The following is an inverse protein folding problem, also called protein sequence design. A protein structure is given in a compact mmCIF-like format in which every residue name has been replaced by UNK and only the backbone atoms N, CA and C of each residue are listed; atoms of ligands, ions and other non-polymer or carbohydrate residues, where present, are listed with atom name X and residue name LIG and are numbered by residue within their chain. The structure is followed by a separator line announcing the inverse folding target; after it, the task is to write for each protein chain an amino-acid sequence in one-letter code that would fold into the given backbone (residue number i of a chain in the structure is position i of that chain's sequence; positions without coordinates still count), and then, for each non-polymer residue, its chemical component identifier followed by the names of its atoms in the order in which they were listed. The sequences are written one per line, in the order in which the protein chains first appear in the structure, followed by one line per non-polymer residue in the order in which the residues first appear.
data_IF_186930410632
#
_entry.id   IF_186930410632
#
_cell.length_a   1.000
_cell.length_b   1.000
_cell.length_c   1.000
_cell.angle_alpha   90.00
_cell.angle_beta   90.00
_cell.angle_gamma   90.00
#
_symmetry.space_group_name_H-M   'P 1'
#
loop_
_entity.id
_entity.type
_entity.pdbx_description
1 polymer ?
#
# COMPACT_ATOMS: atom_id res chain seq x y z
N UNK A 1 -3.52 1.78 12.09
CA UNK A 1 -2.33 2.17 12.68
C UNK A 1 -1.41 3.31 12.29
N UNK A 2 -0.86 3.26 11.31
CA UNK A 2 -0.36 4.85 10.98
C UNK A 2 -1.52 6.24 11.09
N UNK A 3 -2.73 5.35 10.56
CA UNK A 3 -3.47 7.56 10.98
C UNK A 3 -3.94 7.57 12.37
N UNK A 4 -2.40 6.82 13.74
CA UNK A 4 -2.91 7.31 15.03
C UNK A 4 -2.37 8.39 15.51
N UNK A 5 -1.01 8.52 14.72
CA UNK A 5 -0.36 9.60 14.78
C UNK A 5 0.33 10.18 13.51
N UNK A 6 0.82 11.56 13.56
CA UNK A 6 0.65 12.45 12.38
C UNK A 6 2.36 12.30 11.76
N UNK A 7 2.91 11.74 12.66
CA UNK A 7 4.77 11.59 12.20
C UNK A 7 4.88 9.34 12.07
N UNK A 8 3.46 9.21 11.48
CA UNK A 8 3.34 8.06 11.15
C UNK A 8 3.55 8.10 9.65
N UNK A 9 4.60 6.78 9.10
CA UNK A 9 4.60 6.99 7.72
C UNK A 9 3.18 5.75 7.48
N UNK A 10 2.91 6.08 6.16
CA UNK A 10 1.73 5.23 5.46
C UNK A 10 2.62 3.98 5.09
N UNK A 11 2.10 2.52 5.04
CA UNK A 11 2.34 1.60 5.14
C UNK A 11 2.62 1.25 3.44
N UNK A 12 2.95 2.27 2.45
CA UNK A 12 2.98 2.24 1.10
C UNK A 12 4.77 2.61 0.82
N UNK A 13 4.84 1.77 -0.21
CA UNK A 13 6.58 1.95 -0.58
C UNK A 13 5.90 2.31 -1.60
N UNK A 14 6.17 3.80 -2.39
CA UNK A 14 5.90 4.60 -3.50
C UNK A 14 6.67 3.67 -4.96
N UNK A 15 7.53 3.14 -4.07
CA UNK A 15 8.27 2.36 -5.24
C UNK A 15 8.04 1.40 -6.19
N UNK A 16 7.05 0.61 -5.64
CA UNK A 16 6.14 -0.69 -6.07
C UNK A 16 4.94 -0.76 -6.66
N UNK A 17 4.43 0.94 -6.22
CA UNK A 17 3.56 1.53 -6.97
C UNK A 17 3.05 1.60 -8.53
N UNK A 18 2.94 0.80 -9.68
CA UNK A 18 2.29 1.53 -10.43
C UNK A 18 1.47 2.12 -10.82
N UNK A 19 0.28 2.29 -10.20
CA UNK A 19 -0.70 3.78 -10.28
C UNK A 19 -1.17 4.27 -9.08
N UNK A 20 -1.59 5.65 -9.09
CA UNK A 20 -2.28 5.96 -8.12
C UNK A 20 -3.18 6.99 -8.75
N UNK A 21 -4.30 6.23 -8.17
CA UNK A 21 -5.92 6.70 -8.49
C UNK A 21 -6.21 8.20 -7.65
N UNK A 22 -6.66 9.55 -8.03
CA UNK A 22 -7.12 10.11 -6.81
C UNK A 22 -8.74 10.49 -7.02
N UNK A 23 -9.10 9.98 -6.49
CA UNK A 23 -10.80 10.08 -6.85
C UNK A 23 -11.56 11.29 -5.65
N UNK A 24 -12.42 11.83 -6.66
CA UNK A 24 -13.31 13.04 -5.75
C UNK A 24 -14.56 13.19 -6.09
N UNK A 25 -15.59 13.39 -5.26
CA UNK A 25 -16.90 13.04 -5.01
C UNK A 25 -17.75 11.90 -4.99
N UNK A 26 -18.87 11.78 -5.75
CA UNK A 26 -19.89 10.72 -5.53
C UNK A 26 -18.97 9.28 -5.64
N UNK A 27 -17.86 9.33 -6.56
CA UNK A 27 -17.06 8.03 -6.97
C UNK A 27 -15.89 7.67 -5.78
N UNK A 28 -16.12 8.21 -5.01
CA UNK A 28 -15.05 7.87 -3.57
C UNK A 28 -15.91 7.17 -2.62
N UNK A 29 -17.11 7.21 -2.52
CA UNK A 29 -18.22 6.56 -1.73
C UNK A 29 -18.11 4.70 -1.92
N UNK A 30 -17.80 4.39 -3.16
CA UNK A 30 -16.94 3.17 -3.56
C UNK A 30 -16.09 2.47 -2.43
N UNK A 31 -15.39 3.41 -1.69
CA UNK A 31 -13.85 3.05 -1.12
C UNK A 31 -14.49 3.57 0.44
N UNK A 32 -15.53 3.74 0.71
CA UNK A 32 -16.34 3.89 2.32
C UNK A 32 -16.71 5.38 2.35
N UNK A 33 -17.69 5.42 3.54
CA UNK A 33 -18.42 6.07 4.27
C UNK A 33 -17.40 7.39 4.47
N UNK A 34 -16.05 7.20 4.60
CA UNK A 34 -15.48 8.25 5.34
C UNK A 34 -14.69 9.28 4.34
N UNK A 35 -14.66 8.82 3.14
CA UNK A 35 -13.92 9.63 2.42
C UNK A 35 -14.19 10.79 1.72
N UNK A 36 -14.94 11.73 3.05
CA UNK A 36 -15.64 13.01 2.48
C UNK A 36 -14.44 14.27 1.74
N UNK A 37 -12.99 13.80 2.17
CA UNK A 37 -12.23 14.91 1.68
C UNK A 37 -11.62 13.91 0.04
N UNK A 38 -12.02 12.62 -0.06
CA UNK A 38 -11.41 11.84 -1.17
C UNK A 38 -11.16 10.88 -1.23
N UNK A 39 -10.27 9.65 -2.04
CA UNK A 39 -9.56 8.63 -1.75
C UNK A 39 -8.03 8.52 -2.78
N UNK A 40 -6.95 8.60 -2.40
CA UNK A 40 -6.08 7.86 -3.09
C UNK A 40 -5.80 6.00 -3.03
N UNK A 41 -6.00 6.00 -4.06
CA UNK A 41 -5.97 4.24 -4.09
C UNK A 41 -4.62 4.15 -4.71
N UNK A 42 -3.49 3.30 -4.29
CA UNK A 42 -2.31 2.86 -4.57
C UNK A 42 -2.49 1.21 -5.17
N UNK A 43 -2.31 0.99 -6.82
CA UNK A 43 -2.12 -0.18 -6.83
C UNK A 43 -0.86 -0.78 -7.53
N UNK A 44 -0.88 -1.64 -7.42
CA UNK A 44 0.66 -2.67 -7.39
C UNK A 44 0.51 -3.72 -8.76
N UNK A 45 -0.48 -4.00 -9.19
CA UNK A 45 -0.69 -5.24 -9.84
C UNK A 45 0.14 -6.90 -9.73
N UNK A 46 0.05 -7.06 -8.60
CA UNK A 46 0.51 -8.12 -7.69
C UNK A 46 -0.15 -9.33 -8.11
N UNK A 47 -1.06 -9.30 -8.38
CA UNK A 47 -2.04 -10.30 -9.04
C UNK A 47 -2.64 -9.42 -10.39
N UNK A 48 -2.10 -10.10 -11.58
CA UNK A 48 -2.13 -9.68 -13.10
C UNK A 48 -3.65 -10.46 -12.87
N UNK A 49 -4.57 -9.26 -13.90
CA UNK A 49 -5.95 -9.66 -14.09
C UNK A 49 -6.45 -10.42 -15.13
N UNK A 50 -5.59 -9.99 -16.59
CA UNK A 50 -4.92 -10.34 -17.85
C UNK A 50 -4.21 -11.24 -17.72
N UNK A 51 -3.98 -12.19 -19.25
CA UNK A 51 -2.88 -12.78 -19.41
C UNK A 51 -2.21 -12.40 -19.91
N UNK A 52 -0.87 -12.58 -19.63
CA UNK A 52 0.58 -12.34 -19.64
C UNK A 52 0.96 -13.75 -20.76
N UNK A 53 1.68 -12.36 -21.50
CA UNK A 53 2.57 -13.65 -22.90
C UNK A 53 3.74 -13.25 -22.34
N UNK A 54 5.03 -14.15 -22.03
CA UNK A 54 6.24 -14.08 -22.00
C UNK A 54 6.88 -13.46 -20.97
N UNK A 55 8.10 -12.70 -20.82
CA UNK A 55 8.55 -12.15 -19.44
C UNK A 55 8.71 -10.59 -19.77
N UNK A 56 8.00 -10.29 -19.00
CA UNK A 56 8.18 -8.91 -18.50
C UNK A 56 8.67 -7.79 -17.53
N UNK A 57 9.21 -7.02 -17.27
CA UNK A 57 9.80 -6.00 -16.01
C UNK A 57 10.09 -4.64 -16.14
N UNK A 58 9.97 -3.75 -15.11
CA UNK A 58 10.63 -2.74 -15.12
C UNK A 58 11.79 -2.90 -13.73
N UNK A 59 12.55 -1.44 -14.00
CA UNK A 59 13.90 -1.18 -13.07
C UNK A 59 14.20 -0.67 -12.98
N UNK A 60 14.58 0.45 -11.92
CA UNK A 60 14.67 2.06 -11.17
C UNK A 60 16.10 1.94 -10.41
N UNK A 61 16.45 3.09 -10.67
CA UNK A 61 17.57 3.50 -9.85
C UNK A 61 17.51 5.19 -9.89
N UNK A 62 17.29 5.37 -8.37
CA UNK A 62 17.58 6.76 -7.58
C UNK A 62 18.70 6.95 -7.02
N UNK A 63 19.57 8.14 -7.29
CA UNK A 63 20.92 8.50 -6.35
C UNK A 63 20.21 9.92 -6.45
N UNK A 64 21.18 10.14 -5.31
CA UNK A 64 21.24 11.71 -5.19
C UNK A 64 20.26 12.36 -4.33
N UNK A 65 19.75 14.01 -4.41
CA UNK A 65 18.92 14.94 -3.58
C UNK A 65 19.63 15.21 -2.35
N UNK A 66 18.59 16.25 -1.69
CA UNK A 66 19.03 16.46 -0.41
C UNK A 66 19.09 15.50 0.97
N UNK A 67 18.74 14.49 0.98
CA UNK A 67 18.58 13.16 1.58
C UNK A 67 20.20 12.46 1.29
N UNK A 68 20.58 12.82 -0.06
CA UNK A 68 21.34 11.53 0.16
C UNK A 68 20.94 10.31 -0.11
N UNK A 69 19.59 10.37 -0.92
CA UNK A 69 18.74 9.20 -1.61
C UNK A 69 19.41 7.88 -2.02
N UNK A 70 19.87 6.74 -1.92
CA UNK A 70 19.92 6.06 -2.92
C UNK A 70 18.80 4.82 -2.31
N UNK A 71 18.01 5.04 -3.96
CA UNK A 71 16.89 3.64 -4.30
C UNK A 71 17.32 2.88 -5.34
N UNK A 72 16.43 1.86 -5.45
CA UNK A 72 15.97 0.78 -6.03
C UNK A 72 15.05 -0.20 -6.37
N UNK A 73 14.47 0.07 -7.74
CA UNK A 73 13.37 -0.89 -7.33
C UNK A 73 13.56 -2.21 -8.37
N UNK A 74 13.33 -3.54 -8.87
CA UNK A 74 12.80 -4.41 -9.66
C UNK A 74 11.46 -4.92 -10.01
N UNK A 75 10.93 -5.41 -11.05
CA UNK A 75 9.57 -5.41 -10.83
C UNK A 75 9.80 -7.06 -11.70
N UNK A 76 9.84 -7.75 -12.18
CA UNK A 76 9.21 -8.76 -13.11
C UNK A 76 7.61 -9.80 -13.20
N UNK A 77 7.21 -9.54 -14.00
CA UNK A 77 6.37 -10.24 -14.40
C UNK A 77 6.38 -10.97 -15.36
N UNK A 78 5.46 -12.22 -15.74
CA UNK A 78 5.35 -13.05 -16.71
C UNK A 78 3.94 -13.87 -17.17
N UNK A 79 3.63 -15.02 -18.26
CA UNK A 79 2.88 -15.76 -18.19
C UNK A 79 2.80 -16.80 -19.35
N UNK A 80 2.17 -17.80 -19.14
CA UNK A 80 1.82 -18.24 -20.22
C UNK A 80 0.56 -19.08 -20.25
N UNK A 81 -0.34 -19.75 -21.36
CA UNK A 81 -1.60 -20.26 -21.15
C UNK A 81 -2.70 -19.59 -20.16
N UNK A 82 -2.88 -18.23 -19.88
CA UNK A 82 -3.00 -17.87 -18.53
C UNK A 82 -2.72 -17.67 -17.06
N UNK A 83 -1.78 -18.81 -16.57
CA UNK A 83 -0.89 -18.87 -15.56
C UNK A 83 -0.28 -17.08 -15.30
N UNK A 84 -0.26 -16.47 -14.93
CA UNK A 84 0.87 -15.54 -14.52
C UNK A 84 1.59 -15.48 -13.28
N UNK A 85 2.74 -14.81 -13.15
CA UNK A 85 3.00 -14.57 -12.41
C UNK A 85 4.02 -13.13 -11.83
N UNK A 86 4.43 -12.73 -10.60
CA UNK A 86 4.56 -11.49 -10.91
C UNK A 86 5.90 -11.17 -9.53
N UNK A 87 6.95 -10.55 -9.50
CA UNK A 87 7.32 -10.39 -8.48
C UNK A 87 8.07 -9.50 -8.26
N UNK A 88 8.18 -8.34 -7.42
CA UNK A 88 8.68 -7.14 -7.05
C UNK A 88 9.62 -7.17 -5.38
N UNK A 89 11.01 -5.99 -5.44
CA UNK A 89 11.63 -6.09 -5.07
C UNK A 89 12.14 -4.26 -5.04
N UNK A 90 11.63 -3.87 -3.95
CA UNK A 90 12.46 -2.56 -3.25
C UNK A 90 13.27 -1.73 -2.20
N UNK A 91 14.21 -1.21 -2.51
CA UNK A 91 15.23 -0.97 -1.39
C UNK A 91 15.15 0.64 -1.26
N UNK A 92 15.07 1.43 -0.48
CA UNK A 92 16.13 2.66 -0.11
C UNK A 92 16.54 3.03 1.08
N UNK A 93 17.60 3.79 0.91
CA UNK A 93 18.41 4.60 1.89
C UNK A 93 18.88 6.04 2.02
N UNK A 94 18.02 6.45 2.96
CA UNK A 94 18.23 8.02 2.69
C UNK A 94 18.99 8.22 3.79
N UNK A 95 19.46 9.54 3.95
CA UNK A 95 20.43 9.94 5.13
C UNK A 95 19.85 11.19 5.92
N UNK A 96 20.56 12.13 7.22
CA UNK A 96 19.28 13.40 7.29
C UNK A 96 19.50 14.49 5.87
N UNK A 97 18.06 14.67 6.21
CA UNK A 97 17.72 15.64 5.08
C UNK A 97 18.49 16.88 5.32
N UNK A 98 19.56 17.56 4.21
CA UNK A 98 20.40 18.81 4.47
C UNK A 98 19.40 19.53 4.21
N UNK A 99 19.41 20.89 4.73
CA UNK A 99 18.75 21.84 4.63
C UNK A 99 19.77 23.22 4.95
N UNK A 100 19.44 24.20 4.59
CA UNK A 100 20.03 25.87 4.59
C UNK A 100 20.24 25.98 6.07
N UNK A 101 19.17 26.18 6.82
CA UNK A 101 19.09 25.99 8.26
C UNK A 101 17.68 25.45 8.58
N UNK A 102 18.07 24.78 9.90
CA UNK A 102 17.07 24.14 10.71
C UNK A 102 17.45 24.37 12.06
N UNK A 103 16.37 24.47 12.78
CA UNK A 103 16.13 24.62 14.22
C UNK A 103 15.40 23.67 14.52
N UNK A 104 15.56 22.84 15.11
CA UNK A 104 15.06 21.92 16.84
C UNK A 104 14.28 22.67 17.56
N UNK A 105 13.00 22.82 17.67
CA UNK A 105 12.19 23.05 19.10
C UNK A 105 12.53 21.62 19.81
N UNK A 106 12.95 21.83 21.04
CA UNK A 106 12.90 20.24 21.57
C UNK A 106 12.04 21.33 22.82
N UNK A 107 11.02 20.26 23.78
CA UNK A 107 10.70 20.71 25.16
C UNK A 107 10.24 22.42 24.87
N UNK A 108 10.05 22.74 23.97
CA UNK A 108 9.94 24.64 23.93
C UNK A 108 11.30 25.11 24.02
N UNK A 109 12.13 24.89 23.35
CA UNK A 109 13.30 25.76 23.39
C UNK A 109 13.91 25.31 21.92
N UNK A 110 14.30 26.55 21.70
CA UNK A 110 15.44 26.32 20.04
C UNK A 110 16.75 25.80 20.48
N UNK A 111 17.08 24.96 20.07
CA UNK A 111 18.34 24.48 19.83
C UNK A 111 19.22 24.86 19.18
N UNK A 112 20.01 24.60 19.15
CA UNK A 112 21.52 25.29 18.13
C UNK A 112 21.03 24.92 16.71
N UNK A 113 20.98 25.70 15.79
CA UNK A 113 21.21 25.81 14.36
C UNK A 113 21.79 24.61 13.22
N UNK A 114 20.99 23.73 13.41
CA UNK A 114 22.08 23.19 12.07
C UNK A 114 21.66 23.02 10.51
N UNK A 115 22.55 22.65 9.57
CA UNK A 115 22.24 22.16 8.56
C UNK A 115 21.54 21.01 7.82
N UNK A 116 21.34 20.31 8.98
CA UNK A 116 20.68 19.02 8.65
C UNK A 116 19.61 18.90 9.64
N UNK A 117 17.81 18.25 9.04
CA UNK A 117 16.94 18.06 10.17
C UNK A 117 17.76 16.87 10.41
N UNK A 118 18.32 16.88 11.77
CA UNK A 118 18.69 15.58 13.07
C UNK A 118 17.82 14.91 12.91
N UNK A 119 17.43 12.95 13.11
CA UNK A 119 17.20 12.02 13.17
C UNK A 119 16.01 11.95 11.83
N UNK A 120 16.36 12.20 10.31
CA UNK A 120 15.68 11.90 9.48
C UNK A 120 15.80 11.03 8.25
N UNK A 121 17.30 10.57 8.73
CA UNK A 121 17.37 9.33 7.69
C UNK A 121 16.66 8.29 7.75
N UNK A 122 16.49 7.34 7.00
CA UNK A 122 15.33 6.35 6.68
C UNK A 122 16.16 5.12 5.97
N UNK A 123 15.09 3.68 6.27
CA UNK A 123 15.40 2.44 5.43
C UNK A 123 14.09 2.19 5.03
N UNK A 124 13.57 2.20 3.77
CA UNK A 124 12.54 1.31 3.41
C UNK A 124 12.87 -0.19 2.48
N UNK A 125 12.51 -1.34 2.66
CA UNK A 125 12.53 -2.03 1.96
C UNK A 125 10.75 -3.10 1.74
N UNK A 126 10.76 -3.58 0.33
CA UNK A 126 9.56 -4.12 0.31
C UNK A 126 9.89 -5.13 -0.87
N UNK A 127 8.99 -5.91 -0.47
CA UNK A 127 9.09 -7.28 -1.76
C UNK A 127 7.56 -7.85 -1.99
N UNK A 128 7.26 -8.13 -2.99
CA UNK A 128 5.75 -9.50 -3.12
C UNK A 128 6.04 -10.08 -4.04
N UNK A 129 5.66 -11.48 -4.41
CA UNK A 129 5.04 -12.58 -4.77
C UNK A 129 3.43 -12.45 -4.99
N UNK A 130 3.36 -12.46 -6.53
CA UNK A 130 2.21 -12.99 -6.83
C UNK A 130 1.88 -14.30 -7.92
N UNK A 131 0.74 -14.61 -7.91
CA UNK A 131 0.25 -15.35 -9.37
C UNK A 131 -1.14 -15.29 -9.34
N UNK A 132 -1.88 -15.29 -10.35
CA UNK A 132 -3.03 -15.49 -11.05
C UNK A 132 -3.30 -16.36 -12.02
N UNK A 133 -4.38 -17.10 -12.17
CA UNK A 133 -5.00 -17.71 -13.46
C UNK A 133 -6.01 -16.47 -14.21
N UNK A 134 -5.81 -16.25 -15.44
CA UNK A 134 -6.63 -15.00 -16.36
C UNK A 134 -7.04 -15.86 -17.58
N UNK A 135 -8.19 -15.71 -17.96
CA UNK A 135 -8.92 -15.54 -19.14
C UNK A 135 -10.01 -15.37 -20.01
N UNK A 136 -10.69 -15.53 -20.65
CA UNK A 136 -11.96 -15.11 -21.10
C UNK A 136 -12.86 -15.23 -19.86
N UNK A 137 -13.21 -15.81 -19.24
CA UNK A 137 -14.18 -15.07 -17.65
C UNK A 137 -13.69 -14.62 -16.54
N UNK A 138 -12.25 -14.09 -17.01
CA UNK A 138 -12.06 -13.31 -15.46
C UNK A 138 -10.82 -14.20 -15.13
N UNK A 139 -10.57 -14.13 -13.85
CA UNK A 139 -9.37 -14.29 -13.06
C UNK A 139 -9.22 -14.60 -11.50
N UNK A 140 -8.62 -15.53 -11.35
CA UNK A 140 -8.56 -15.77 -9.49
C UNK A 140 -7.22 -15.42 -9.35
N UNK A 141 -6.46 -15.13 -8.08
CA UNK A 141 -5.08 -14.81 -7.83
C UNK A 141 -5.10 -14.72 -6.17
N UNK A 142 -3.57 -14.65 -5.83
CA UNK A 142 -3.06 -14.11 -4.97
C UNK A 142 -1.82 -13.70 -4.71
N UNK A 143 -1.51 -13.26 -3.81
CA UNK A 143 -0.26 -12.33 -3.56
C UNK A 143 0.15 -12.30 -2.05
N UNK A 144 1.19 -12.18 -1.96
CA UNK A 144 2.10 -11.86 -0.87
C UNK A 144 3.08 -11.04 -0.70
N UNK A 145 2.86 -10.31 0.39
CA UNK A 145 4.07 -8.53 0.52
C UNK A 145 4.29 -8.40 1.84
N UNK A 146 5.64 -8.27 2.05
CA UNK A 146 6.47 -7.91 3.11
C UNK A 146 7.06 -6.33 3.19
N UNK A 147 6.76 -5.66 3.83
CA UNK A 147 7.67 -4.01 3.78
C UNK A 147 7.87 -3.94 5.07
N UNK A 148 9.17 -3.07 5.68
CA UNK A 148 9.89 -2.81 6.34
C UNK A 148 10.31 -1.32 6.18
N UNK A 149 9.91 -0.93 7.11
CA UNK A 149 10.37 0.63 7.14
C UNK A 149 11.16 1.17 8.26
N UNK A 150 12.13 1.83 8.98
CA UNK A 150 13.21 2.13 9.62
C UNK A 150 13.38 3.51 9.76
N UNK A 151 13.04 4.36 10.31
CA UNK A 151 13.23 5.49 10.05
C UNK A 151 13.42 5.96 11.49
N UNK A 152 13.95 7.79 11.36
CA UNK A 152 14.20 8.76 12.73
C UNK A 152 12.64 8.95 12.62
N UNK A 153 13.17 9.77 14.06
CA UNK A 153 11.33 10.83 14.35
C UNK A 153 12.32 12.01 14.64
N UNK A 154 12.53 13.23 14.15
CA UNK A 154 12.92 14.70 13.87
C UNK A 154 12.95 15.12 15.36
N UNK A 155 11.84 14.78 15.73
CA UNK A 155 11.49 15.88 17.12
C UNK A 155 11.86 15.17 18.04
N UNK A 156 12.47 13.75 18.14
CA UNK A 156 12.86 13.23 18.93
C UNK A 156 13.79 12.91 18.66
N UNK A 157 15.18 13.15 18.70
CA UNK A 157 16.30 12.82 18.04
C UNK A 157 17.20 11.32 18.41
N UNK A 158 16.68 11.21 19.19
CA UNK A 158 16.93 9.37 20.06
C UNK A 158 16.14 8.73 19.77
N UNK A 159 15.34 8.50 19.09
CA UNK A 159 13.77 7.71 18.87
C UNK A 159 13.88 7.65 17.40
N UNK A 160 13.84 6.00 16.86
CA UNK A 160 13.76 5.89 15.94
C UNK A 160 12.32 4.65 16.20
N UNK A 161 11.70 4.51 15.02
CA UNK A 161 10.81 4.01 14.45
C UNK A 161 11.20 3.10 13.76
N UNK A 162 10.77 1.30 14.10
CA UNK A 162 10.89 -0.01 13.25
C UNK A 162 9.78 -0.29 12.73
N UNK A 163 8.76 -0.41 11.70
CA UNK A 163 7.57 -0.78 11.57
C UNK A 163 8.07 -1.97 10.17
N UNK A 164 6.86 -2.86 10.24
CA UNK A 164 6.66 -3.65 9.72
C UNK A 164 5.20 -4.40 9.40
N UNK A 165 5.34 -4.55 7.71
CA UNK A 165 3.94 -4.79 7.47
C UNK A 165 4.17 -6.56 6.67
N UNK A 166 3.22 -7.10 6.81
CA UNK A 166 3.35 -8.76 5.98
C UNK A 166 1.46 -8.48 5.81
N UNK A 167 1.27 -8.55 4.17
CA UNK A 167 -0.04 -8.46 4.09
C UNK A 167 -0.36 -9.92 2.87
N UNK A 168 -1.50 -10.92 3.12
CA UNK A 168 -1.71 -11.65 2.22
C UNK A 168 -2.94 -10.51 1.64
N UNK A 169 -3.44 -11.35 -0.07
CA UNK A 169 -4.19 -10.98 -0.83
C UNK A 169 -4.98 -11.84 -1.92
N UNK A 170 -5.99 -12.07 -1.90
CA UNK A 170 -6.17 -12.61 -2.85
C UNK A 170 -7.67 -12.20 -3.72
N UNK A 171 -7.49 -12.44 -4.94
CA UNK A 171 -8.70 -11.54 -5.99
C UNK A 171 -9.24 -11.96 -6.91
N UNK A 172 -10.44 -12.24 -7.24
CA UNK A 172 -11.20 -12.90 -8.35
C UNK A 172 -12.18 -11.98 -9.08
N UNK A 173 -12.36 -12.11 -10.46
CA UNK A 173 -13.56 -11.67 -11.36
C UNK A 173 -14.30 -12.84 -12.06
N UNK A 174 -15.30 -13.06 -11.58
CA UNK A 174 -16.10 -13.88 -12.89
C UNK A 174 -17.10 -12.85 -14.04
N UNK A 175 -17.07 -13.06 -15.21
CA UNK A 175 -17.49 -12.02 -16.27
C UNK A 175 -17.93 -13.12 -17.02
N UNK A 176 -19.11 -12.87 -17.83
CA UNK A 176 -19.80 -12.97 -18.68
C UNK A 176 -21.30 -14.66 -17.88
N UNK A 177 -21.09 -14.04 -16.84
CA UNK A 177 -22.43 -14.71 -16.57
C UNK A 177 -23.79 -14.68 -16.93
N UNK A 178 -25.11 -15.53 -17.04
CA UNK A 178 -25.86 -15.51 -16.98
C UNK A 178 -26.82 -14.97 -16.48
N UNK A 179 -28.20 -14.57 -17.15
CA UNK A 179 -28.95 -13.74 -16.04
C UNK A 179 -29.17 -12.91 -15.49
N UNK A 180 -29.20 -12.69 -13.92
CA UNK A 180 -29.39 -10.82 -13.77
C UNK A 180 -28.40 -10.80 -13.25
N UNK A 181 -26.89 -11.05 -13.35
CA UNK A 181 -25.81 -10.53 -13.22
C UNK A 181 -25.12 -10.80 -14.50
N UNK A 182 -24.33 -10.09 -14.72
CA UNK A 182 -23.28 -9.67 -15.77
C UNK A 182 -21.86 -10.29 -15.46
N UNK A 183 -21.68 -9.88 -14.36
CA UNK A 183 -20.29 -10.21 -13.81
C UNK A 183 -20.21 -10.28 -11.88
N UNK A 184 -19.10 -11.20 -11.26
CA UNK A 184 -18.95 -11.34 -10.15
C UNK A 184 -17.44 -11.09 -10.02
N UNK A 185 -17.16 -10.18 -8.58
CA UNK A 185 -15.23 -10.01 -8.19
C UNK A 185 -15.47 -10.35 -6.72
N UNK A 186 -14.36 -10.71 -6.17
CA UNK A 186 -14.38 -10.85 -4.47
C UNK A 186 -12.83 -10.61 -4.32
N UNK A 187 -12.77 -9.80 -3.31
CA UNK A 187 -11.12 -9.31 -2.81
C UNK A 187 -11.66 -9.57 -1.49
N UNK A 188 -10.33 -10.46 -1.24
CA UNK A 188 -10.20 -10.33 0.67
C UNK A 188 -8.58 -10.25 0.76
N UNK A 189 -8.28 -9.57 2.37
CA UNK A 189 -7.19 -9.52 2.62
C UNK A 189 -6.67 -9.71 3.93
N UNK A 190 -5.42 -10.28 4.39
CA UNK A 190 -4.70 -10.11 5.86
C UNK A 190 -3.83 -9.51 6.10
N UNK A 191 -3.89 -8.27 6.53
CA UNK A 191 -2.87 -7.77 6.81
C UNK A 191 -2.05 -8.12 8.25
N UNK A 192 -1.33 -8.23 8.63
CA UNK A 192 -0.50 -7.74 9.70
C UNK A 192 0.19 -6.16 9.78
N UNK A 193 0.27 -5.71 10.91
CA UNK A 193 1.37 -4.55 11.04
C UNK A 193 1.86 -4.89 12.47
N UNK A 194 3.07 -3.94 12.65
CA UNK A 194 3.57 -3.98 13.56
C UNK A 194 4.20 -2.40 13.27
N UNK A 195 4.48 -1.60 14.84
CA UNK A 195 5.25 -0.55 14.78
C UNK A 195 6.07 -0.39 16.23
N UNK A 196 7.52 -0.17 16.20
CA UNK A 196 8.33 -0.22 17.29
C UNK A 196 8.87 1.30 17.82
N UNK A 197 8.04 2.05 18.87
CA UNK A 197 9.25 3.20 18.75
C UNK A 197 10.13 2.63 19.82
N UNK A 198 11.56 3.04 19.26
CA UNK A 198 13.18 2.40 20.05
C UNK A 198 13.42 3.53 20.37
N UNK A 199 14.11 3.25 21.50
CA UNK A 199 15.23 4.47 22.38
C UNK A 199 16.44 4.32 21.75
N UNK A 200 17.01 5.59 21.79
CA UNK A 200 18.75 5.74 21.78
C UNK A 200 19.43 4.53 22.79
N UNK A 201 18.55 4.31 23.64
CA UNK A 201 19.46 3.07 24.50
C UNK A 201 19.19 1.64 23.31
N UNK A 202 18.05 1.31 22.65
CA UNK A 202 17.95 0.54 22.45
C UNK A 202 16.51 -0.54 22.65
N UNK A 203 16.31 0.39 23.94
CA UNK A 203 15.18 -0.50 24.62
C UNK A 203 13.70 -0.40 23.69
N UNK A 204 12.69 -1.31 23.32
CA UNK A 204 11.55 -0.87 22.88
C UNK A 204 10.38 -0.37 23.44
N UNK A 205 10.33 0.95 23.60
CA UNK A 205 9.23 1.76 24.72
C UNK A 205 7.97 1.37 23.88
N UNK A 206 7.44 2.12 23.36
CA UNK A 206 6.00 1.20 22.76
C UNK A 206 5.89 0.81 21.63
N UNK A 207 5.14 -0.39 21.39
CA UNK A 207 4.83 -1.46 20.34
C UNK A 207 3.35 -1.49 19.90
N UNK A 208 3.09 -0.94 18.79
CA UNK A 208 1.99 -0.83 18.38
C UNK A 208 1.72 -2.42 17.10
N UNK A 209 0.58 -2.66 17.16
CA UNK A 209 0.29 -3.65 16.58
C UNK A 209 -0.97 -3.51 16.02
N UNK A 210 -1.25 -4.11 14.61
CA UNK A 210 -2.99 -4.41 14.18
C UNK A 210 -2.49 -5.52 13.39
N UNK A 211 -3.61 -6.01 13.26
CA UNK A 211 -4.32 -7.07 12.52
C UNK A 211 -5.66 -6.75 11.94
N UNK A 212 -5.77 -6.51 10.24
CA UNK A 212 -6.43 -6.66 9.83
C UNK A 212 -7.33 -7.47 8.43
N UNK A 213 -8.05 -7.65 8.54
CA UNK A 213 -9.30 -8.23 7.25
C UNK A 213 -10.21 -7.60 7.04
N UNK A 214 -10.17 -7.79 5.38
CA UNK A 214 -11.29 -7.22 4.80
C UNK A 214 -11.62 -7.78 3.32
N UNK A 215 -12.64 -7.46 3.05
CA UNK A 215 -13.79 -8.99 2.34
C UNK A 215 -14.49 -7.35 1.19
N UNK A 216 -13.89 -7.99 0.37
CA UNK A 216 -15.07 -6.87 -0.96
C UNK A 216 -15.69 -7.98 -2.03
N UNK A 217 -17.13 -7.69 -1.77
CA UNK A 217 -18.13 -8.46 -3.11
C UNK A 217 -18.71 -7.43 -3.53
N UNK A 218 -18.60 -7.86 -5.31
CA UNK A 218 -19.33 -6.63 -5.91
C UNK A 218 -19.71 -7.70 -7.11
N UNK A 219 -21.23 -7.12 -7.88
CA UNK A 219 -21.85 -8.15 -8.47
C UNK A 219 -22.24 -7.22 -9.69
N UNK A 220 -21.98 -7.07 -10.81
CA UNK A 220 -22.62 -6.26 -11.84
C UNK A 220 -24.05 -6.95 -12.59
N UNK A 221 -24.64 -6.25 -12.24
CA UNK A 221 -26.29 -6.86 -13.19
C UNK A 221 -26.16 -6.89 -14.64
N UNK A 222 -27.31 -7.63 -15.22
CA UNK A 222 -27.21 -7.92 -16.46
C UNK A 222 -27.79 -6.39 -17.26
N UNK A 223 -27.05 -5.77 -18.26
CA UNK A 223 -27.91 -4.42 -18.82
C UNK A 223 -29.25 -4.28 -19.27
N UNK A 224 -30.12 -3.87 -18.93
CA UNK A 224 -31.56 -3.32 -19.24
C UNK A 224 -31.91 -3.04 -20.15
N UNK A 225 -32.64 -3.19 -21.44
CA UNK A 225 -33.48 -2.14 -22.23
C UNK A 225 -34.30 -1.72 -21.71
N UNK A 226 -34.79 0.02 -21.36
CA UNK A 226 -35.68 0.83 -20.91
C UNK A 226 -35.90 1.81 -21.59
N UNK A 227 -37.51 2.17 -21.78
CA UNK A 227 -37.99 3.22 -22.75
C UNK A 227 -36.82 4.48 -23.04
N UNK A 228 -36.13 4.29 -21.92
CA UNK A 228 -34.37 5.68 -22.17
C UNK A 228 -33.21 5.70 -22.66
N UNK A 229 -33.28 4.22 -22.54
CA UNK A 229 -31.81 4.15 -22.47
C UNK A 229 -31.28 2.52 -22.32
N UNK A 230 -30.46 2.21 -22.21
CA UNK A 230 -29.63 1.11 -20.94
C UNK A 230 -29.68 0.96 -19.76
N UNK A 231 -30.17 0.49 -18.54
CA UNK A 231 -30.41 0.42 -17.42
C UNK A 231 -28.95 -0.11 -17.01
N UNK A 232 -27.76 0.10 -16.75
CA UNK A 232 -26.73 -0.34 -15.93
C UNK A 232 -26.81 -0.54 -14.12
N UNK A 233 -26.47 -1.22 -13.57
CA UNK A 233 -26.42 -1.35 -12.27
C UNK A 233 -25.56 -2.10 -11.97
N UNK A 234 -24.82 -2.49 -10.47
CA UNK A 234 -24.54 -3.14 -9.53
C UNK A 234 -24.40 -2.67 -8.41
N UNK A 235 -24.33 -3.91 -7.23
CA UNK A 235 -24.68 -4.20 -5.95
C UNK A 235 -23.53 -4.95 -4.80
N UNK A 236 -22.50 -4.35 -4.16
CA UNK A 236 -22.00 -4.70 -3.22
C UNK A 236 -21.63 -4.48 -2.13
N UNK A 237 -20.63 -5.14 -1.35
CA UNK A 237 -20.56 -5.50 0.42
C UNK A 237 -19.37 -5.88 0.46
N UNK A 238 -18.97 -4.36 1.23
CA UNK A 238 -17.80 -4.47 1.76
C UNK A 238 -17.81 -4.92 3.04
N UNK A 239 -17.01 -5.62 3.84
CA UNK A 239 -16.41 -6.12 5.24
C UNK A 239 -14.92 -5.41 6.00
N UNK A 240 -15.04 -5.24 7.07
CA UNK A 240 -13.72 -4.64 7.28
C UNK A 240 -13.61 -5.12 9.08
N UNK A 241 -12.59 -5.92 9.35
CA UNK A 241 -12.48 -6.55 11.22
C UNK A 241 -11.00 -5.98 11.45
N UNK A 242 -10.80 -5.10 12.23
CA UNK A 242 -9.62 -4.73 12.88
C UNK A 242 -8.87 -5.12 14.41
N UNK A 243 -8.08 -5.49 14.67
CA UNK A 243 -7.75 -5.99 16.11
C UNK A 243 -6.18 -4.78 16.09
N UNK A 244 -6.52 -4.11 17.22
CA UNK A 244 -5.22 -3.63 17.61
C UNK A 244 -5.10 -3.11 19.39
N UNK A 245 -3.45 -3.81 19.08
CA UNK A 245 -3.09 -3.58 20.79
C UNK A 245 -1.66 -2.21 20.34
N UNK A 246 -1.58 -1.50 21.58
CA UNK A 246 -0.51 -0.84 22.01
C UNK A 246 0.09 -1.29 23.37
N UNK A 247 1.71 -1.78 23.45
CA UNK A 247 1.89 -2.54 24.49
C UNK A 247 3.16 -1.49 24.91
N UNK A 248 3.53 -0.55 26.33
CA UNK A 248 4.38 0.15 26.50
C UNK A 248 4.24 0.36 27.89
#
# INVERSE_FOLDING_TARGET
ASNLSFDHAVAIDPLVVERLEVLRGPAALLYGGNATGGVVNALDNRIPRDPLSGLGGRAELRLGGPAGDRAGVALLEGGANGLNWHADVARRLSSDLRTPRFTLMANGQAQPETRTVANSAGRSEAGALGASWAGAPGFAGLAIDDARNDYGVAVEPDVTIRMRRSKLQTAGEWRGLTGWLSSLSAQASHTRYQHQEVEGSGAVGTTFSSRGQELRLQAQLTPVATLGGTLRGGVGVQAERREFSALG
#
